data_IF_458072961745
#
_entry.id   IF_458072961745
#
_cell.length_a   1.000
_cell.length_b   1.000
_cell.length_c   1.000
_cell.angle_alpha   90.00
_cell.angle_beta   90.00
_cell.angle_gamma   90.00
#
_symmetry.space_group_name_H-M   'P 1'
#
loop_
_entity.id
_entity.type
_entity.pdbx_description
1 polymer ?
#
# COMPACT_ATOMS: atom_id res chain seq x y z
N UNK A 1 -15.59 -12.01 10.52
CA UNK A 1 -14.39 -10.87 10.85
C UNK A 1 -14.52 -9.86 10.89
N UNK A 2 -14.02 -9.15 11.34
CA UNK A 2 -14.24 -7.76 11.71
C UNK A 2 -13.47 -6.39 10.56
N UNK A 3 -12.65 -6.96 10.35
CA UNK A 3 -11.77 -6.56 8.78
C UNK A 3 -10.83 -7.24 8.49
N UNK A 4 -10.74 -6.45 6.88
CA UNK A 4 -10.12 -7.25 5.61
C UNK A 4 -8.56 -7.69 5.93
N UNK A 5 -7.70 -8.72 6.15
CA UNK A 5 -6.51 -9.00 6.21
C UNK A 5 -5.92 -9.92 4.91
N UNK A 6 -4.73 -9.79 4.79
CA UNK A 6 -4.13 -10.81 3.86
C UNK A 6 -4.05 -11.99 4.04
N UNK A 7 -4.25 -13.30 3.33
CA UNK A 7 -4.58 -14.48 3.39
C UNK A 7 -5.24 -14.47 4.94
N UNK A 8 -6.47 -13.88 5.45
CA UNK A 8 -6.98 -13.96 6.79
C UNK A 8 -5.95 -13.96 8.25
N UNK A 9 -5.13 -13.59 7.81
CA UNK A 9 -3.70 -13.70 8.88
C UNK A 9 -3.92 -11.82 9.47
N UNK A 10 -4.64 -12.25 10.62
CA UNK A 10 -5.05 -10.77 11.59
C UNK A 10 -4.09 -10.27 11.76
N UNK A 11 -2.85 -10.75 12.16
CA UNK A 11 -1.30 -9.56 12.29
C UNK A 11 -1.15 -8.61 11.07
N UNK A 12 -1.89 -8.91 9.69
CA UNK A 12 -1.78 -8.48 8.42
C UNK A 12 -2.64 -7.63 8.41
N UNK A 13 -3.50 -6.42 8.68
CA UNK A 13 -4.43 -5.27 8.53
C UNK A 13 -4.02 -5.24 7.13
N UNK A 14 -5.77 -4.99 6.04
CA UNK A 14 -5.49 -4.35 4.81
C UNK A 14 -5.40 -3.17 5.15
N UNK A 15 -4.47 -2.00 4.49
CA UNK A 15 -4.98 -0.80 4.63
C UNK A 15 -5.93 -1.00 3.09
N UNK A 16 -6.85 0.25 3.34
CA UNK A 16 -7.66 1.03 2.89
C UNK A 16 -7.49 1.87 1.30
N UNK A 17 -6.99 1.18 0.72
CA UNK A 17 -6.64 1.85 -0.91
C UNK A 17 -7.62 3.08 -1.11
N UNK A 18 -8.70 2.79 -0.98
CA UNK A 18 -10.08 4.02 -1.44
C UNK A 18 -9.96 5.00 -1.01
N UNK A 19 -9.05 4.95 0.45
CA UNK A 19 -9.11 6.34 1.69
C UNK A 19 -8.24 7.34 0.70
N UNK A 20 -8.63 8.52 0.34
CA UNK A 20 -7.49 8.92 -0.49
C UNK A 20 -6.28 9.60 0.84
N UNK A 21 -6.08 9.23 1.99
CA UNK A 21 -5.36 10.12 2.95
C UNK A 21 -4.17 8.78 2.64
N UNK A 22 -4.34 7.59 2.32
CA UNK A 22 -3.95 6.45 2.62
C UNK A 22 -2.57 6.08 1.31
N UNK A 23 -3.52 6.35 0.24
CA UNK A 23 -2.61 7.13 -1.11
C UNK A 23 -1.37 8.28 -1.03
N UNK A 24 -2.15 8.77 -0.73
CA UNK A 24 -0.85 10.07 -0.66
C UNK A 24 -0.10 9.62 0.46
N UNK A 25 0.21 8.66 1.80
CA UNK A 25 0.91 8.80 2.72
C UNK A 25 1.92 7.41 1.87
N UNK A 26 1.50 6.31 1.49
CA UNK A 26 2.27 5.50 0.52
C UNK A 26 2.74 5.97 -0.70
N UNK A 27 2.23 7.08 -1.12
CA UNK A 27 2.93 8.27 -1.92
C UNK A 27 3.83 8.73 -1.94
N UNK A 28 3.69 9.43 -0.09
CA UNK A 28 4.82 9.99 0.10
C UNK A 28 6.02 9.08 0.69
N UNK A 29 5.94 8.10 1.18
CA UNK A 29 6.46 6.98 1.30
C UNK A 29 7.73 6.68 0.18
N UNK A 30 6.83 6.43 -0.77
CA UNK A 30 7.56 5.83 -2.05
C UNK A 30 8.93 7.18 -2.77
N UNK A 31 8.48 8.29 -2.86
CA UNK A 31 8.87 9.50 -2.97
C UNK A 31 10.38 9.64 -2.19
N UNK A 32 9.72 9.74 -0.55
CA UNK A 32 10.75 10.10 -0.14
C UNK A 32 12.03 9.12 -0.11
N UNK A 33 11.82 8.05 -0.65
CA UNK A 33 13.30 6.98 -0.62
C UNK A 33 13.78 6.83 -2.11
N UNK A 34 12.81 7.41 -2.74
CA UNK A 34 13.25 8.21 -4.38
C UNK A 34 13.90 9.17 -4.17
N UNK A 35 13.91 10.84 -3.82
CA UNK A 35 14.70 11.11 -3.37
C UNK A 35 15.79 10.93 -2.17
N UNK A 36 16.04 9.74 -1.95
CA UNK A 36 17.04 9.37 -1.51
C UNK A 36 18.04 8.71 -2.51
N UNK A 37 17.39 8.49 -3.32
CA UNK A 37 18.51 7.78 -4.57
C UNK A 37 18.14 6.34 -4.88
N UNK A 38 17.16 5.73 -4.10
CA UNK A 38 16.83 4.28 -4.92
C UNK A 38 16.45 4.25 -6.42
N UNK A 39 16.97 3.44 -7.24
CA UNK A 39 16.54 3.56 -8.83
C UNK A 39 15.08 2.71 -8.93
N UNK A 40 14.40 1.98 -7.56
CA UNK A 40 13.07 1.55 -8.13
C UNK A 40 12.50 1.28 -6.76
N UNK A 41 11.07 0.79 -7.08
CA UNK A 41 10.16 -0.18 -5.77
C UNK A 41 10.19 -1.98 -6.51
N UNK A 42 10.03 -2.67 -6.07
CA UNK A 42 9.68 -3.76 -5.98
C UNK A 42 8.03 -3.98 -5.12
N UNK A 43 7.06 -3.91 -5.08
CA UNK A 43 5.74 -3.95 -4.90
C UNK A 43 5.30 -5.36 -4.32
N UNK A 44 5.19 -5.50 -2.64
CA UNK A 44 4.84 -6.63 -2.21
C UNK A 44 3.52 -6.76 -2.20
N UNK A 45 2.56 -7.81 -2.77
CA UNK A 45 1.49 -8.30 -2.99
C UNK A 45 0.46 -7.34 -3.55
N UNK A 46 0.88 -6.88 -4.78
CA UNK A 46 0.80 -5.64 -5.52
C UNK A 46 -0.98 -6.06 -6.10
N UNK A 47 -1.57 -7.53 -6.32
CA UNK A 47 -2.54 -7.94 -6.55
C UNK A 47 -3.59 -7.95 -5.57
N UNK A 48 -3.56 -7.38 -4.33
CA UNK A 48 -4.12 -6.81 -3.02
C UNK A 48 -4.46 -5.14 -3.30
N UNK A 49 -4.12 -4.60 -4.29
CA UNK A 49 -4.53 -3.33 -4.48
C UNK A 49 -5.92 -3.56 -5.47
N UNK A 50 -7.08 -3.37 -5.68
CA UNK A 50 -7.82 -2.87 -6.30
C UNK A 50 -8.32 -1.70 -6.61
N UNK A 51 -8.12 -0.69 -6.24
CA UNK A 51 -8.41 0.42 -6.20
C UNK A 51 -8.12 1.00 -7.59
N UNK A 52 -9.15 1.66 -8.39
CA UNK A 52 -8.93 1.97 -10.12
C UNK A 52 -8.11 3.13 -10.11
N UNK A 53 -6.93 3.43 -10.74
CA UNK A 53 -6.03 4.49 -10.71
C UNK A 53 -5.05 5.05 -9.55
N UNK A 54 -5.10 3.58 -8.50
CA UNK A 54 -4.19 3.86 -7.43
C UNK A 54 -2.58 3.44 -8.62
#
# INVERSE_FOLDING_TARGET
MGYACWHNLLALPQLNHDTPAVRAFLFKVAEYWLRKGIDGWRLDAPDCIQTPGF
#
